data_IF_240522224666
#
_entry.id   IF_240522224666
#
_cell.length_a   1.000
_cell.length_b   1.000
_cell.length_c   1.000
_cell.angle_alpha   90.00
_cell.angle_beta   90.00
_cell.angle_gamma   90.00
#
_symmetry.space_group_name_H-M   'P 1'
#
loop_
_entity.id
_entity.type
_entity.pdbx_description
1 polymer ?
#
# COMPACT_ATOMS: atom_id res chain seq x y z
N UNK A 1 -32.55 35.70 -39.94
CA UNK A 1 -31.87 34.67 -39.14
C UNK A 1 -30.51 34.19 -38.82
N UNK A 2 -30.83 34.77 -37.81
CA UNK A 2 -29.30 34.24 -37.15
C UNK A 2 -28.70 32.74 -36.88
N UNK A 3 -28.21 31.91 -37.15
CA UNK A 3 -27.92 30.39 -36.89
C UNK A 3 -26.58 30.41 -35.49
N UNK A 4 -27.22 29.85 -34.91
CA UNK A 4 -26.25 29.51 -33.61
C UNK A 4 -25.45 28.84 -33.59
N UNK A 5 -24.33 28.51 -34.14
CA UNK A 5 -23.42 27.38 -33.61
C UNK A 5 -23.00 27.12 -32.27
N UNK A 6 -23.73 26.13 -31.56
CA UNK A 6 -23.39 25.41 -30.26
C UNK A 6 -22.03 24.57 -30.54
N UNK A 7 -20.83 24.93 -30.03
CA UNK A 7 -19.79 24.58 -29.65
C UNK A 7 -19.74 23.91 -28.56
N UNK A 8 -19.66 22.39 -28.53
CA UNK A 8 -19.71 21.37 -27.41
C UNK A 8 -18.35 21.08 -26.99
N UNK A 9 -17.83 21.77 -25.92
CA UNK A 9 -16.15 21.69 -25.53
C UNK A 9 -16.36 20.57 -24.64
N UNK A 10 -15.98 19.20 -25.37
CA UNK A 10 -15.68 17.93 -24.45
C UNK A 10 -14.44 18.19 -24.02
N UNK A 11 -14.42 17.83 -23.20
CA UNK A 11 -13.74 17.91 -21.36
C UNK A 11 -13.19 16.44 -21.44
N UNK A 12 -11.90 16.40 -21.81
CA UNK A 12 -11.65 14.90 -21.57
C UNK A 12 -10.40 15.23 -20.45
N UNK A 13 -10.89 14.18 -19.30
CA UNK A 13 -10.52 14.20 -18.34
C UNK A 13 -9.59 12.84 -18.47
N UNK A 14 -8.40 13.13 -18.48
CA UNK A 14 -6.93 12.15 -18.39
C UNK A 14 -6.88 11.79 -16.98
N UNK A 15 -7.24 11.28 -16.36
CA UNK A 15 -6.52 10.39 -15.03
C UNK A 15 -5.50 9.17 -15.11
N UNK A 16 -4.35 10.05 -15.04
CA UNK A 16 -3.57 9.51 -15.17
C UNK A 16 -3.38 8.90 -13.92
N UNK A 17 -2.89 7.51 -13.92
CA UNK A 17 -2.70 6.57 -12.46
C UNK A 17 -0.93 6.22 -12.91
N UNK A 18 -0.17 6.62 -12.66
CA UNK A 18 0.72 6.26 -12.55
C UNK A 18 1.67 5.08 -11.44
N UNK A 19 1.30 3.63 -11.98
CA UNK A 19 1.30 2.63 -10.88
C UNK A 19 2.94 2.47 -11.90
N UNK A 20 3.99 2.17 -11.20
CA UNK A 20 5.26 1.58 -11.98
C UNK A 20 4.91 0.13 -12.18
N UNK A 21 4.95 -0.03 -13.57
CA UNK A 21 5.10 -1.45 -14.13
C UNK A 21 3.66 -2.14 -14.85
N UNK A 22 2.66 -1.54 -14.91
CA UNK A 22 1.75 -1.92 -15.97
C UNK A 22 0.90 -1.10 -16.57
N UNK A 23 1.39 -0.45 -17.52
CA UNK A 23 0.28 0.47 -18.33
C UNK A 23 -0.93 -0.78 -19.22
N UNK A 24 -1.81 -0.87 -18.31
CA UNK A 24 -3.43 -1.49 -18.70
C UNK A 24 -3.63 -0.12 -19.83
N UNK A 25 -3.82 0.13 -20.85
CA UNK A 25 -4.37 0.65 -21.45
C UNK A 25 -6.16 0.42 -21.89
N UNK A 26 -7.53 1.19 -21.17
CA UNK A 26 -8.51 1.19 -21.35
C UNK A 26 -9.00 2.43 -22.30
N UNK A 27 -8.71 1.92 -23.05
CA UNK A 27 -9.75 2.91 -24.58
C UNK A 27 -10.89 2.07 -24.74
N UNK A 28 -12.22 3.59 -24.75
CA UNK A 28 -13.05 3.14 -24.41
C UNK A 28 -13.53 4.28 -25.90
N UNK A 29 -13.16 3.52 -26.76
CA UNK A 29 -14.16 3.65 -28.19
C UNK A 29 -15.43 3.44 -27.93
N UNK A 30 -16.65 4.58 -28.26
CA UNK A 30 -17.75 4.40 -28.17
C UNK A 30 -18.05 3.84 -30.25
N UNK A 31 -18.63 3.16 -30.48
CA UNK A 31 -18.78 2.79 -31.67
C UNK A 31 -20.63 2.44 -31.75
N UNK A 32 -21.58 3.34 -31.87
CA UNK A 32 -23.33 2.90 -31.82
C UNK A 32 -23.02 2.67 -33.12
N UNK A 33 -23.37 0.96 -33.17
CA UNK A 33 -23.64 0.61 -34.58
C UNK A 33 -25.32 -0.12 -34.12
N UNK A 34 -26.34 -0.01 -34.19
CA UNK A 34 -27.43 -0.51 -33.83
C UNK A 34 -27.96 -2.74 -33.83
N UNK A 35 -28.44 -2.54 -33.19
CA UNK A 35 -29.31 -3.64 -32.98
C UNK A 35 -28.50 -5.35 -33.26
N UNK A 36 -28.43 -5.83 -32.26
CA UNK A 36 -28.13 -7.15 -31.92
C UNK A 36 -27.90 -7.75 -30.04
N UNK A 37 -29.23 -7.74 -29.14
CA UNK A 37 -28.64 -8.22 -27.75
C UNK A 37 -27.41 -9.17 -27.96
N UNK A 38 -26.49 -8.36 -27.58
CA UNK A 38 -24.93 -8.84 -27.53
C UNK A 38 -25.09 -8.76 -25.68
N UNK A 39 -25.19 -10.49 -25.72
CA UNK A 39 -25.18 -10.88 -24.19
C UNK A 39 -23.72 -10.64 -23.87
N UNK A 40 -23.17 -9.64 -23.11
CA UNK A 40 -22.10 -9.60 -22.91
C UNK A 40 -21.88 -10.14 -21.33
N UNK A 41 -21.19 -11.24 -21.65
CA UNK A 41 -20.22 -12.19 -20.64
C UNK A 41 -19.32 -11.71 -19.75
N UNK A 42 -20.13 -10.43 -19.19
CA UNK A 42 -18.83 -10.13 -17.64
C UNK A 42 -18.15 -11.92 -16.85
N UNK A 43 -17.31 -12.35 -17.30
CA UNK A 43 -16.18 -13.58 -16.87
C UNK A 43 -16.19 -12.25 -15.88
N UNK A 44 -16.54 -12.88 -14.73
CA UNK A 44 -15.83 -12.60 -13.35
C UNK A 44 -14.48 -12.88 -12.89
N UNK A 45 -13.62 -12.10 -14.02
CA UNK A 45 -11.91 -12.31 -13.37
C UNK A 45 -12.15 -11.71 -12.05
N UNK A 46 -12.22 -12.77 -10.86
CA UNK A 46 -11.98 -13.05 -9.41
C UNK A 46 -10.41 -11.77 -9.57
N UNK A 47 -10.61 -10.85 -9.44
CA UNK A 47 -9.17 -10.03 -9.75
C UNK A 47 -9.08 -10.76 -8.09
N UNK A 48 -8.00 -11.33 -7.77
CA UNK A 48 -7.40 -11.83 -6.30
C UNK A 48 -6.28 -10.32 -5.72
N UNK A 49 -7.80 -9.06 -5.41
CA UNK A 49 -7.32 -8.00 -5.16
C UNK A 49 -6.92 -7.71 -4.08
N UNK A 50 -5.55 -7.40 -3.51
CA UNK A 50 -4.80 -7.29 -2.22
C UNK A 50 -5.93 -6.63 -1.54
N UNK A 51 -6.42 -6.59 -0.33
CA UNK A 51 -7.01 -5.92 0.50
C UNK A 51 -6.06 -5.30 1.58
N UNK A 52 -6.39 -4.16 1.78
CA UNK A 52 -5.50 -3.26 3.13
C UNK A 52 -6.22 -3.05 3.75
N UNK A 53 -6.02 -3.36 5.12
CA UNK A 53 -6.55 -2.82 6.65
C UNK A 53 -6.14 -2.20 7.18
N UNK A 54 -6.69 -0.94 7.38
CA UNK A 54 -6.05 0.36 8.13
C UNK A 54 -5.99 -0.23 9.42
N UNK A 55 -4.90 0.07 10.26
CA UNK A 55 -4.56 -0.11 11.85
C UNK A 55 -4.65 1.24 12.21
N UNK A 56 -5.48 1.41 12.60
CA UNK A 56 -5.98 3.00 13.30
C UNK A 56 -5.33 4.27 12.61
N UNK A 57 -4.99 5.02 13.68
CA UNK A 57 -4.19 6.51 12.33
C UNK A 57 -3.00 6.85 12.56
N UNK A 58 -2.17 7.58 12.34
CA UNK A 58 -0.84 7.88 12.36
C UNK A 58 -0.12 7.17 13.27
N UNK A 59 0.94 6.63 12.87
CA UNK A 59 1.88 5.52 13.98
C UNK A 59 3.18 6.53 13.98
N UNK A 60 4.12 6.11 15.02
CA UNK A 60 5.40 6.55 15.05
C UNK A 60 6.46 5.28 14.27
N UNK A 61 6.59 5.16 13.42
CA UNK A 61 7.78 3.82 13.18
C UNK A 61 9.76 4.85 13.84
N UNK A 62 10.16 3.79 14.47
CA UNK A 62 11.23 3.73 15.08
C UNK A 62 11.99 2.23 14.32
N UNK A 63 13.29 2.12 13.95
CA UNK A 63 14.15 0.90 13.79
C UNK A 63 14.95 0.12 14.61
N UNK A 64 15.07 -0.97 14.66
CA UNK A 64 15.86 -1.34 15.89
C UNK A 64 16.44 -2.82 15.63
N UNK A 65 18.62 -2.64 15.87
CA UNK A 65 18.90 -3.72 15.72
C UNK A 65 19.60 -4.83 16.47
N UNK A 66 18.51 -5.94 16.94
CA UNK A 66 19.11 -6.81 18.31
C UNK A 66 19.77 -7.80 17.69
N UNK A 67 21.24 -7.68 17.01
CA UNK A 67 22.13 -8.13 16.53
C UNK A 67 21.57 -9.86 17.36
N UNK A 68 21.43 -10.85 16.40
CA UNK A 68 21.23 -12.06 16.77
C UNK A 68 20.40 -12.66 17.70
N UNK A 69 19.74 -11.54 17.74
CA UNK A 69 18.64 -12.18 19.04
C UNK A 69 17.16 -12.87 18.39
N UNK A 70 16.69 -13.46 19.08
CA UNK A 70 15.61 -14.55 18.51
C UNK A 70 13.86 -13.36 19.25
N UNK A 71 13.11 -13.54 18.01
CA UNK A 71 12.41 -12.53 17.97
C UNK A 71 11.21 -13.08 18.82
N UNK A 72 10.23 -12.72 18.86
CA UNK A 72 8.44 -13.25 19.69
C UNK A 72 8.38 -14.43 19.02
N UNK A 73 8.42 -13.99 16.84
CA UNK A 73 8.08 -15.55 16.60
C UNK A 73 9.02 -16.77 16.67
N UNK A 74 10.11 -17.08 17.53
CA UNK A 74 11.25 -17.61 17.29
C UNK A 74 12.09 -17.72 16.88
N UNK A 75 12.02 -17.06 15.45
CA UNK A 75 13.07 -17.04 14.45
C UNK A 75 14.30 -15.72 14.59
N UNK A 76 15.41 -15.96 14.37
CA UNK A 76 16.37 -15.39 14.27
C UNK A 76 16.46 -13.28 13.99
N UNK A 77 16.47 -12.80 14.45
CA UNK A 77 16.61 -11.45 13.70
C UNK A 77 17.71 -11.20 12.86
N UNK A 78 17.20 -10.44 11.74
CA UNK A 78 18.08 -10.01 10.50
C UNK A 78 18.10 -8.56 9.99
N UNK A 79 19.24 -7.96 10.63
CA UNK A 79 18.93 -6.59 9.78
C UNK A 79 18.68 -6.46 8.27
N UNK A 80 18.58 -7.41 7.77
CA UNK A 80 18.37 -6.94 6.37
C UNK A 80 17.30 -7.48 5.66
N UNK A 81 16.75 -8.01 6.78
CA UNK A 81 14.87 -8.81 6.24
C UNK A 81 13.63 -7.75 6.81
N UNK A 82 12.96 -7.48 5.69
CA UNK A 82 11.69 -6.44 5.70
C UNK A 82 11.02 -7.05 7.02
N UNK A 83 11.40 -6.83 8.09
CA UNK A 83 10.52 -7.16 9.16
C UNK A 83 9.95 -5.95 9.94
N UNK A 84 8.97 -6.10 10.80
CA UNK A 84 8.90 -5.45 11.97
C UNK A 84 8.50 -6.27 13.61
N UNK A 85 8.76 -5.39 14.13
CA UNK A 85 7.77 -5.90 16.02
C UNK A 85 6.55 -4.80 15.88
N UNK A 86 5.43 -5.46 16.28
CA UNK A 86 4.08 -4.73 15.66
C UNK A 86 3.03 -5.56 16.96
N UNK A 87 2.62 -5.22 17.82
CA UNK A 87 1.38 -5.15 18.82
C UNK A 87 0.08 -5.59 18.11
N UNK A 88 -0.10 -5.31 17.28
CA UNK A 88 -1.96 -4.76 17.13
C UNK A 88 -1.95 -5.95 15.99
N UNK A 89 -1.09 -6.99 15.11
CA UNK A 89 -1.33 -7.65 13.87
C UNK A 89 -1.01 -9.24 14.25
N UNK A 90 -1.66 -9.92 13.98
CA UNK A 90 -1.17 -11.57 14.01
C UNK A 90 0.42 -12.08 14.14
N UNK A 91 1.17 -12.83 14.88
CA UNK A 91 2.28 -12.92 13.98
C UNK A 91 2.43 -13.64 12.99
N UNK A 92 2.83 -13.17 12.05
CA UNK A 92 3.11 -13.55 10.42
C UNK A 92 2.12 -12.57 9.62
N UNK A 93 1.37 -12.02 10.28
CA UNK A 93 0.97 -10.81 8.83
C UNK A 93 1.59 -9.96 8.78
N UNK A 94 1.42 -9.96 7.25
CA UNK A 94 2.28 -8.32 6.27
C UNK A 94 1.73 -7.40 6.25
N UNK A 95 2.22 -6.52 6.72
CA UNK A 95 1.90 -4.81 6.90
C UNK A 95 2.40 -4.16 5.82
N UNK A 96 1.85 -3.25 5.04
CA UNK A 96 2.36 -2.15 4.23
C UNK A 96 2.36 -0.63 5.52
N UNK A 97 3.59 -0.45 5.29
CA UNK A 97 4.28 0.73 6.18
C UNK A 97 4.95 2.11 5.30
N UNK A 98 3.56 3.26 5.40
CA UNK A 98 3.87 4.38 4.18
C UNK A 98 4.09 5.64 5.04
N UNK A 99 5.28 6.08 4.73
CA UNK A 99 5.87 7.69 5.24
C UNK A 99 4.74 8.27 4.82
N UNK A 100 4.11 8.95 5.55
CA UNK A 100 2.80 10.22 5.66
C UNK A 100 3.99 11.46 4.88
N UNK A 101 5.32 12.07 4.40
CA UNK A 101 5.66 13.06 4.16
C UNK A 101 6.12 12.78 2.61
N UNK A 102 7.14 11.36 1.71
CA UNK A 102 6.83 11.36 0.71
C UNK A 102 6.96 10.59 -0.08
N UNK A 103 5.28 9.60 0.70
CA UNK A 103 4.54 8.40 -0.19
C UNK A 103 4.90 6.97 -0.32
N UNK A 104 6.72 6.91 0.11
CA UNK A 104 7.11 5.47 0.28
C UNK A 104 6.82 5.08 1.00
N UNK A 105 6.62 3.48 0.81
CA UNK A 105 5.85 2.26 1.35
C UNK A 105 6.99 1.44 1.30
N UNK A 106 6.73 0.03 1.97
CA UNK A 106 7.33 -0.75 2.24
C UNK A 106 6.36 -2.24 3.05
N UNK A 107 6.18 -3.29 2.57
CA UNK A 107 5.80 -4.20 2.79
C UNK A 107 6.67 -5.15 4.00
N UNK A 108 6.48 -5.22 5.18
CA UNK A 108 7.17 -6.04 6.58
C UNK A 108 6.38 -6.88 7.02
N UNK A 109 7.04 -8.24 7.38
CA UNK A 109 6.06 -9.08 8.17
C UNK A 109 6.42 -8.84 9.52
N UNK A 110 4.93 -9.22 10.68
CA UNK A 110 5.30 -9.40 11.42
C UNK A 110 6.19 -10.35 12.18
N UNK A 111 7.32 -10.05 12.87
CA UNK A 111 8.15 -11.30 13.49
C UNK A 111 8.13 -11.00 15.17
N UNK A 112 7.66 -9.80 15.40
CA UNK A 112 8.31 -9.43 16.81
C UNK A 112 7.27 -8.87 17.41
N UNK A 113 7.52 -8.76 18.79
CA UNK A 113 6.16 -7.85 19.78
C UNK A 113 7.11 -6.98 20.41
N UNK A 114 7.03 -5.55 20.71
CA UNK A 114 7.53 -4.47 21.51
C UNK A 114 6.78 -4.61 23.06
N UNK A 115 8.12 -4.34 23.63
CA UNK A 115 7.91 -4.34 25.44
C UNK A 115 6.70 -3.40 25.55
N UNK A 116 6.35 -2.31 24.88
CA UNK A 116 6.17 -1.05 25.60
C UNK A 116 4.74 -1.36 24.42
N UNK A 117 3.62 -0.72 25.22
CA UNK A 117 2.04 -1.05 25.13
C UNK A 117 1.86 0.30 23.86
N UNK A 118 2.43 1.09 23.72
CA UNK A 118 2.01 2.14 22.64
C UNK A 118 1.37 1.60 21.62
N UNK A 119 0.14 2.42 21.88
CA UNK A 119 -0.93 2.11 20.36
C UNK A 119 -0.43 2.25 19.47
N UNK A 120 0.51 3.17 18.76
CA UNK A 120 1.00 3.67 17.92
C UNK A 120 1.76 3.50 17.33
N UNK A 121 2.58 3.07 17.77
CA UNK A 121 4.17 2.63 17.41
C UNK A 121 4.37 1.18 16.69
N UNK A 122 5.44 1.38 16.06
CA UNK A 122 6.09 0.21 15.02
C UNK A 122 7.56 0.11 14.94
N UNK A 123 7.95 -0.78 15.44
CA UNK A 123 9.29 -1.08 15.66
C UNK A 123 9.72 -1.48 14.03
N UNK A 124 10.48 -0.94 13.09
CA UNK A 124 11.24 -1.88 11.86
C UNK A 124 12.54 -2.59 12.07
N UNK A 125 12.51 -2.88 11.34
CA UNK A 125 14.04 -3.49 11.28
C UNK A 125 15.27 -2.84 10.57
N UNK A 126 16.24 -2.77 10.50
CA UNK A 126 17.11 -1.28 10.01
C UNK A 126 16.72 -1.15 8.04
N UNK A 127 16.88 -2.20 7.70
CA UNK A 127 16.50 -2.25 6.14
C UNK A 127 15.29 -1.41 5.61
N UNK A 128 14.24 -2.29 6.40
CA UNK A 128 12.63 -1.70 6.11
C UNK A 128 12.48 -0.35 6.95
N UNK A 129 13.32 0.02 7.44
CA UNK A 129 13.33 1.78 7.93
C UNK A 129 14.39 2.67 6.81
N UNK A 130 15.20 1.99 6.61
CA UNK A 130 16.05 2.72 5.11
C UNK A 130 15.33 2.85 4.44
N UNK A 131 14.07 1.75 3.76
CA UNK A 131 13.70 1.98 2.56
C UNK A 131 12.76 3.11 2.41
N UNK A 132 11.89 3.78 3.44
CA UNK A 132 11.09 5.18 3.88
C UNK A 132 11.06 5.64 4.36
N UNK A 133 12.77 6.01 4.99
CA UNK A 133 13.09 7.41 5.92
C UNK A 133 14.51 7.11 5.76
N UNK A 134 14.70 8.18 6.40
CA UNK A 134 16.46 8.38 6.87
C UNK A 134 17.08 7.86 8.34
N UNK A 135 18.00 6.69 8.26
CA UNK A 135 17.97 6.14 9.92
C UNK A 135 18.33 7.58 10.55
N UNK A 136 19.31 8.23 10.15
CA UNK A 136 19.28 9.15 11.16
C UNK A 136 18.12 10.32 11.52
N UNK A 137 17.44 10.14 11.37
CA UNK A 137 16.25 11.11 12.06
C UNK A 137 15.17 9.87 13.26
N UNK A 138 15.83 8.73 13.04
CA UNK A 138 15.56 7.87 14.30
C UNK A 138 14.03 7.48 14.33
N UNK A 139 12.77 8.40 13.75
CA UNK A 139 11.81 8.07 13.85
C UNK A 139 11.13 9.01 12.74
N UNK A 140 10.12 8.56 12.21
CA UNK A 140 9.31 9.08 10.88
C UNK A 140 7.49 8.41 11.72
N UNK A 141 6.76 9.29 10.70
CA UNK A 141 5.16 9.63 10.93
C UNK A 141 4.84 8.74 9.67
N UNK A 142 4.13 7.29 9.96
CA UNK A 142 3.67 6.16 8.91
C UNK A 142 2.03 5.86 9.21
N UNK A 143 1.65 5.42 8.23
CA UNK A 143 0.59 4.81 8.03
C UNK A 143 1.03 3.22 8.26
N UNK A 144 0.01 2.67 8.20
CA UNK A 144 0.22 0.86 8.63
C UNK A 144 -1.22 -0.17 8.45
N UNK A 145 -0.89 -0.35 7.23
CA UNK A 145 -2.17 -1.32 6.69
C UNK A 145 -1.69 -2.78 6.61
N UNK A 146 -2.57 -3.68 7.23
CA UNK A 146 -2.37 -4.73 7.35
C UNK A 146 -3.37 -5.42 5.77
N UNK A 147 -2.13 -6.18 5.48
CA UNK A 147 -2.77 -7.12 3.82
C UNK A 147 -3.11 -8.48 4.58
N UNK A 148 -4.70 -8.58 3.68
CA UNK A 148 -5.93 -9.40 4.26
C UNK A 148 -6.01 -10.09 2.78
N UNK A 149 -5.90 -11.30 2.33
CA UNK A 149 -6.08 -11.96 0.99
C UNK A 149 -7.52 -12.62 2.01
#
# INVERSE_FOLDING_TARGET
>A
MRKYFLTILTFTFHNYFNVSGVSKFIGNEFETKNDRETTINYENSFDDSIIYKRKGGLHTATWYNPHGAKTASGAKFHKDSLTAAYNFSKMGSYLKVSNVYDSSSIIVKVTDRMGNKSKNHIDLSKCAFDSIGNPRSGRIKVLVEEIIK
#
